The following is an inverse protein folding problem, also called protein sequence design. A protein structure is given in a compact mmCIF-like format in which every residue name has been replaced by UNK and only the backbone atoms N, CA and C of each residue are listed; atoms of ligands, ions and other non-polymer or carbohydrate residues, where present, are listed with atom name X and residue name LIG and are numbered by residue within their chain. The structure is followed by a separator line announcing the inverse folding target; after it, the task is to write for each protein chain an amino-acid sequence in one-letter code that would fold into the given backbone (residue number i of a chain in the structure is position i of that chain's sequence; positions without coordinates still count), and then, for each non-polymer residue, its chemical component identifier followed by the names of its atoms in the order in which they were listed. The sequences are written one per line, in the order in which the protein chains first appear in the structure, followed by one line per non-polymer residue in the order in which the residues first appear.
data_IF_209925972905
#
_entry.id   IF_209925972905
#
_cell.length_a   1.000
_cell.length_b   1.000
_cell.length_c   1.000
_cell.angle_alpha   90.00
_cell.angle_beta   90.00
_cell.angle_gamma   90.00
#
_symmetry.space_group_name_H-M   'P 1'
#
loop_
_entity.id
_entity.type
_entity.pdbx_description
1 polymer ?
#
# COMPACT_ATOMS: atom_id res chain seq x y z
N UNK A 1 6.40 13.93 -13.09
CA UNK A 1 6.41 12.30 -13.07
C UNK A 1 6.63 11.46 -11.78
N UNK A 2 5.77 11.12 -11.47
CA UNK A 2 6.12 10.94 -10.18
C UNK A 2 4.27 9.97 -9.53
N UNK A 3 3.85 9.23 -9.91
CA UNK A 3 2.61 7.89 -9.12
C UNK A 3 3.09 6.69 -9.63
N UNK A 4 2.74 5.51 -8.83
CA UNK A 4 3.70 4.57 -8.74
C UNK A 4 4.90 4.89 -7.16
N UNK A 5 4.95 4.60 -6.60
CA UNK A 5 6.04 4.52 -5.61
C UNK A 5 6.73 3.35 -5.57
N UNK A 6 5.69 2.33 -6.18
CA UNK A 6 6.43 1.01 -6.71
C UNK A 6 6.40 0.33 -5.50
N UNK A 7 5.24 0.19 -4.81
CA UNK A 7 4.64 0.36 -3.15
C UNK A 7 4.20 -1.33 -3.59
N UNK A 8 4.06 -1.86 -4.36
CA UNK A 8 4.17 -3.06 -4.73
C UNK A 8 4.72 -3.93 -6.16
N UNK A 9 6.07 -3.23 -6.39
CA UNK A 9 6.61 -3.70 -7.28
C UNK A 9 7.67 -4.83 -6.22
N UNK A 10 7.84 -5.85 -6.65
CA UNK A 10 8.34 -6.95 -6.37
C UNK A 10 9.90 -6.39 -6.49
N UNK A 11 10.14 -5.50 -7.68
CA UNK A 11 11.89 -5.26 -7.24
C UNK A 11 12.02 -3.95 -5.94
N UNK A 12 11.26 -3.37 -5.73
CA UNK A 12 11.25 -2.49 -4.65
C UNK A 12 10.55 -3.34 -3.03
N UNK A 13 9.79 -3.87 -3.51
CA UNK A 13 9.30 -4.77 -1.84
C UNK A 13 9.06 -6.28 -1.69
N UNK A 14 9.63 -6.57 -0.95
CA UNK A 14 9.39 -8.14 -0.48
C UNK A 14 8.30 -8.36 0.48
N UNK A 15 7.80 -7.19 1.08
CA UNK A 15 6.64 -7.58 1.88
C UNK A 15 5.55 -8.13 1.63
N UNK A 16 5.72 -8.86 0.48
CA UNK A 16 4.00 -9.94 -0.25
C UNK A 16 4.60 -11.11 0.61
N UNK A 17 5.62 -11.33 0.27
CA UNK A 17 5.82 -13.13 0.82
C UNK A 17 6.71 -12.90 2.56
N UNK A 18 6.64 -13.23 3.26
CA UNK A 18 7.33 -13.47 4.12
C UNK A 18 7.71 -15.04 4.63
N UNK A 19 9.22 -15.37 4.53
CA UNK A 19 9.82 -16.27 5.12
C UNK A 19 9.82 -16.86 6.32
N UNK A 20 9.77 -18.25 6.58
CA UNK A 20 9.28 -18.66 7.57
C UNK A 20 10.82 -18.91 8.36
N UNK A 21 10.85 -19.76 9.32
CA UNK A 21 12.55 -20.05 9.96
C UNK A 21 13.06 -21.31 8.93
N UNK A 22 11.77 -21.92 8.05
CA UNK A 22 12.45 -23.39 7.41
C UNK A 22 13.01 -22.78 6.05
N UNK A 23 12.70 -21.42 5.80
CA UNK A 23 13.14 -20.42 4.33
C UNK A 23 12.12 -21.01 3.55
N UNK A 24 10.78 -21.17 3.51
CA UNK A 24 9.61 -21.29 2.89
C UNK A 24 8.86 -19.81 2.70
N UNK A 25 8.68 -19.70 1.50
CA UNK A 25 7.72 -18.37 1.71
C UNK A 25 6.36 -18.66 1.04
N UNK A 26 6.05 -17.65 1.98
CA UNK A 26 4.35 -17.46 2.63
C UNK A 26 3.59 -16.06 2.50
N UNK A 27 2.67 -16.40 1.58
CA UNK A 27 2.01 -15.15 1.52
C UNK A 27 1.75 -14.24 2.95
N UNK A 28 1.77 -12.58 2.92
CA UNK A 28 1.44 -12.10 3.83
C UNK A 28 0.19 -11.80 4.12
N UNK A 29 -0.42 -12.61 6.02
CA UNK A 29 -1.63 -12.25 5.98
C UNK A 29 -2.10 -10.88 6.18
N UNK A 30 -1.41 -9.61 6.61
CA UNK A 30 -1.04 -8.42 6.42
C UNK A 30 -1.28 -7.94 5.46
N UNK A 31 -0.61 -8.30 4.28
CA UNK A 31 -0.34 -7.80 2.92
C UNK A 31 -0.74 -8.53 2.02
N UNK A 32 -2.27 -8.72 2.12
CA UNK A 32 -3.01 -9.70 1.04
C UNK A 32 -3.28 -9.38 -0.05
N UNK A 33 -2.55 -7.70 -1.03
CA UNK A 33 -2.24 -7.51 -1.75
C UNK A 33 -1.39 -7.75 -2.34
N UNK A 34 -0.51 -8.17 -3.54
CA UNK A 34 0.35 -8.18 -3.97
C UNK A 34 0.77 -8.18 -5.35
N UNK A 35 0.04 -7.61 -6.06
CA UNK A 35 -0.09 -7.00 -7.80
C UNK A 35 -1.08 -5.44 -7.87
N UNK A 36 -0.89 -4.84 -8.38
CA UNK A 36 -1.13 -3.87 -8.56
C UNK A 36 -3.01 -4.14 -9.34
N UNK A 37 -3.00 -5.35 -9.65
CA UNK A 37 -4.40 -5.33 -10.61
C UNK A 37 -5.04 -6.15 -9.02
N UNK A 38 -4.48 -6.64 -8.29
CA UNK A 38 -5.19 -7.24 -7.27
C UNK A 38 -5.67 -5.68 -6.13
N UNK A 39 -5.11 -5.26 -6.78
CA UNK A 39 -5.12 -3.66 -5.46
C UNK A 39 -6.66 -3.22 -6.40
N UNK A 40 -6.65 -3.20 -7.33
CA UNK A 40 -7.92 -2.36 -8.15
C UNK A 40 -8.78 -3.22 -8.07
N UNK A 41 -8.73 -4.50 -7.42
CA UNK A 41 -10.06 -5.41 -7.53
C UNK A 41 -10.46 -5.15 -5.85
N UNK A 42 -9.84 -4.99 -5.26
CA UNK A 42 -10.34 -5.27 -3.69
C UNK A 42 -10.29 -4.32 -3.24
N UNK A 43 -9.26 -2.77 -3.65
CA UNK A 43 -9.37 -1.59 -3.28
C UNK A 43 -9.44 -0.54 -4.00
N UNK A 44 -10.19 -0.17 -4.56
CA UNK A 44 -10.16 1.18 -5.80
C UNK A 44 -9.80 2.43 -5.42
N UNK A 45 -10.16 3.01 -3.84
CA UNK A 45 -9.56 3.85 -3.32
C UNK A 45 -7.92 3.76 -3.58
N UNK A 46 -7.41 3.06 -2.89
CA UNK A 46 -6.05 2.89 -2.21
C UNK A 46 -5.44 2.71 -3.59
N UNK A 47 -6.01 2.03 -4.84
CA UNK A 47 -5.68 2.01 -6.23
C UNK A 47 -5.44 3.29 -6.92
N UNK A 48 -6.42 3.99 -6.60
CA UNK A 48 -6.41 5.40 -7.28
C UNK A 48 -5.61 6.11 -6.71
N UNK A 49 -5.27 6.40 -5.39
CA UNK A 49 -4.50 7.04 -4.57
C UNK A 49 -2.88 6.78 -4.59
N UNK A 50 -2.65 5.60 -5.02
CA UNK A 50 -1.45 5.26 -5.48
C UNK A 50 -1.13 5.40 -6.91
N UNK A 51 -2.31 5.51 -7.72
CA UNK A 51 -1.56 5.57 -9.80
C UNK A 51 -2.56 6.56 -10.26
N UNK A 52 -3.19 7.05 -9.34
CA UNK A 52 -3.54 8.70 -10.15
C UNK A 52 -2.99 9.77 -9.65
N UNK A 53 -2.52 10.61 -10.77
CA UNK A 53 -1.67 11.51 -10.62
C UNK A 53 -2.68 12.65 -10.48
N UNK A 54 -3.84 12.84 -10.70
CA UNK A 54 -4.80 13.63 -9.98
C UNK A 54 -5.31 13.69 -8.83
N UNK A 55 -4.87 12.72 -7.85
CA UNK A 55 -5.14 12.51 -6.23
C UNK A 55 -4.91 13.87 -5.54
N UNK A 56 -5.70 14.54 -5.14
CA UNK A 56 -5.55 15.90 -4.37
C UNK A 56 -5.11 15.20 -2.74
N UNK A 57 -3.93 15.14 -2.98
CA UNK A 57 -2.88 14.68 -1.16
C UNK A 57 -3.11 16.16 -0.66
N UNK A 58 -3.71 15.75 0.91
CA UNK A 58 -3.37 17.24 1.61
C UNK A 58 -2.21 17.79 1.88
N UNK A 59 -1.97 18.81 1.68
CA UNK A 59 -0.82 19.77 1.97
C UNK A 59 -0.63 19.95 2.72
N UNK A 60 -1.56 19.92 3.91
CA UNK A 60 -1.50 20.07 5.38
C UNK A 60 -1.10 18.43 6.14
N UNK A 61 -0.06 18.29 6.83
CA UNK A 61 0.24 17.65 7.31
C UNK A 61 -0.76 17.32 8.88
N UNK A 62 -1.38 16.16 8.86
CA UNK A 62 -1.95 16.65 10.70
C UNK A 62 -0.90 16.00 11.38
N UNK A 63 -1.10 17.14 12.50
CA UNK A 63 -0.07 17.08 13.49
C UNK A 63 -0.23 16.21 14.38
N UNK A 64 -1.11 14.85 14.61
CA UNK A 64 -1.40 13.79 15.16
C UNK A 64 -2.45 14.30 16.72
N UNK A 65 -2.76 15.77 16.69
CA UNK A 65 -3.95 16.24 17.17
C UNK A 65 -5.23 15.76 17.12
N UNK A 66 -5.50 14.31 17.34
CA UNK A 66 -6.92 13.57 16.83
C UNK A 66 -7.80 13.90 18.60
N UNK A 67 -8.86 14.84 17.83
CA UNK A 67 -9.57 15.17 19.09
C UNK A 67 -10.63 13.53 19.23
N UNK A 68 -10.33 13.09 20.38
CA UNK A 68 -10.89 12.67 21.38
C UNK A 68 -12.27 13.66 21.46
N UNK A 69 -13.50 13.05 20.62
CA UNK A 69 -14.71 13.47 20.94
C UNK A 69 -14.89 13.12 22.49
N UNK A 70 -15.93 14.33 22.77
CA UNK A 70 -16.38 13.71 24.67
C UNK A 70 -17.59 13.08 24.42
#
# INVERSE_FOLDING_TARGET
MATNIGALDPALTGKCVFTDSEGNGHLNPEWGICTREELEQKDVLAFELLNDYGFNLPTGIPDGSYKSEP
#
